data_IF_686583309044
#
_entry.id   IF_686583309044
#
_cell.length_a   1.000
_cell.length_b   1.000
_cell.length_c   1.000
_cell.angle_alpha   90.00
_cell.angle_beta   90.00
_cell.angle_gamma   90.00
#
_symmetry.space_group_name_H-M   'P 1'
#
loop_
_entity.id
_entity.type
_entity.pdbx_description
1 polymer ?
#
# COMPACT_ATOMS: atom_id res chain seq x y z
N UNK A 1 7.59 -14.81 -0.45
CA UNK A 1 6.70 -14.99 -1.61
C UNK A 1 7.20 -15.53 -3.26
N UNK A 2 6.56 -16.25 -3.12
CA UNK A 2 6.82 -17.10 -4.40
C UNK A 2 5.64 -16.79 -5.61
N UNK A 3 5.36 -15.80 -6.02
CA UNK A 3 5.06 -15.45 -7.69
C UNK A 3 4.65 -16.82 -8.17
N UNK A 4 3.52 -17.56 -8.40
CA UNK A 4 3.34 -19.07 -8.59
C UNK A 4 3.29 -19.24 -10.20
N UNK A 5 2.68 -18.03 -10.74
CA UNK A 5 2.80 -17.77 -12.27
C UNK A 5 3.41 -16.51 -13.10
N UNK A 6 4.58 -16.40 -13.51
CA UNK A 6 4.92 -15.59 -14.04
C UNK A 6 4.21 -14.61 -15.44
N UNK A 7 3.26 -15.46 -15.61
CA UNK A 7 2.18 -15.39 -16.46
C UNK A 7 1.32 -13.86 -16.49
N UNK A 8 1.33 -14.02 -14.71
CA UNK A 8 -0.03 -13.15 -14.03
C UNK A 8 0.44 -11.82 -14.77
N UNK A 9 1.68 -11.51 -14.57
CA UNK A 9 2.14 -9.93 -14.84
C UNK A 9 2.70 -9.95 -16.21
N UNK A 10 2.81 -10.87 -17.28
CA UNK A 10 3.09 -10.65 -18.45
C UNK A 10 2.63 -9.48 -19.11
N UNK A 11 1.97 -8.17 -18.95
CA UNK A 11 1.17 -6.94 -19.27
C UNK A 11 1.87 -6.23 -18.47
N UNK A 12 2.09 -6.71 -17.02
CA UNK A 12 2.56 -5.17 -15.90
C UNK A 12 4.08 -4.70 -16.34
N UNK A 13 4.31 -3.49 -16.23
CA UNK A 13 5.52 -2.98 -15.70
C UNK A 13 5.92 -3.19 -14.91
N UNK A 14 7.09 -3.77 -13.85
CA UNK A 14 7.26 -4.07 -12.72
C UNK A 14 8.89 -3.24 -12.60
N UNK A 15 9.03 -2.21 -11.50
CA UNK A 15 9.98 -1.44 -11.46
C UNK A 15 10.50 -1.26 -9.94
N UNK A 16 11.62 -1.68 -9.67
CA UNK A 16 11.95 -1.05 -8.33
C UNK A 16 12.57 0.46 -8.32
N UNK A 17 11.74 1.38 -7.76
CA UNK A 17 12.24 2.75 -7.71
C UNK A 17 12.56 3.08 -6.02
N UNK A 18 13.35 3.64 -5.43
CA UNK A 18 13.54 4.33 -3.87
C UNK A 18 13.35 3.38 -2.82
N UNK A 19 13.95 1.78 -3.40
CA UNK A 19 13.20 0.61 -2.92
C UNK A 19 12.14 0.21 -2.52
N UNK A 20 10.73 0.78 -3.24
CA UNK A 20 9.98 0.13 -3.53
C UNK A 20 9.85 -0.66 -4.78
N UNK A 21 8.66 -1.69 -4.77
CA UNK A 21 8.38 -2.40 -6.06
C UNK A 21 7.14 -1.69 -6.19
N UNK A 22 7.50 -1.23 -7.79
CA UNK A 22 6.08 -0.64 -8.52
C UNK A 22 5.58 -1.64 -9.20
N UNK A 23 3.97 -1.84 -9.06
CA UNK A 23 3.69 -2.81 -10.55
C UNK A 23 2.63 -2.25 -10.81
N UNK A 24 2.87 -1.54 -12.26
CA UNK A 24 2.01 -0.65 -13.67
C UNK A 24 1.33 -1.36 -14.47
N UNK A 25 0.27 -0.78 -14.97
CA UNK A 25 0.15 -1.22 -16.71
C UNK A 25 -1.40 -0.31 -16.90
N UNK A 26 -1.33 -0.41 -18.26
CA UNK A 26 -2.07 1.19 -19.29
C UNK A 26 -2.99 0.04 -19.12
N UNK A 27 -4.24 0.81 -19.49
CA UNK A 27 -5.21 -0.13 -19.87
C UNK A 27 -6.12 1.15 -21.05
N UNK A 28 -6.67 0.69 -21.88
CA UNK A 28 -7.57 1.33 -22.66
C UNK A 28 -8.72 1.32 -23.01
N UNK A 29 -9.66 2.59 -22.97
CA UNK A 29 -10.90 2.01 -23.21
C UNK A 29 -11.23 2.78 -24.36
N UNK A 30 -12.70 2.45 -24.69
CA UNK A 30 -13.24 3.40 -25.86
C UNK A 30 -14.41 4.18 -25.71
N UNK A 31 -14.96 4.23 -24.39
CA UNK A 31 -15.98 4.90 -24.07
C UNK A 31 -15.89 5.20 -22.00
N UNK A 32 -15.77 6.45 -21.59
CA UNK A 32 -15.58 6.44 -20.25
C UNK A 32 -16.55 5.62 -19.49
N UNK A 33 -17.54 5.00 -19.60
CA UNK A 33 -18.54 4.32 -18.73
C UNK A 33 -17.86 3.18 -18.54
N UNK A 34 -17.49 2.72 -19.60
CA UNK A 34 -15.70 1.12 -19.27
C UNK A 34 -14.86 1.91 -17.85
N UNK A 35 -14.28 3.19 -18.22
CA UNK A 35 -13.71 3.75 -16.91
C UNK A 35 -14.41 3.25 -15.46
N UNK A 36 -15.60 4.15 -15.61
CA UNK A 36 -16.25 4.52 -14.31
C UNK A 36 -16.46 3.08 -13.79
N UNK A 37 -17.29 1.51 -14.59
CA UNK A 37 -17.25 0.78 -14.17
C UNK A 37 -15.85 -0.04 -13.73
N UNK A 38 -14.58 0.20 -14.44
CA UNK A 38 -13.42 -0.95 -14.31
C UNK A 38 -12.97 0.20 -12.82
N UNK A 39 -13.00 1.43 -12.78
CA UNK A 39 -12.70 2.32 -11.50
C UNK A 39 -13.54 1.47 -10.11
N UNK A 40 -14.51 1.43 -10.49
CA UNK A 40 -15.81 0.75 -8.96
C UNK A 40 -15.29 -0.51 -8.81
N UNK A 41 -15.00 -1.23 -10.18
CA UNK A 41 -14.54 -2.85 -9.14
C UNK A 41 -13.60 -2.86 -8.87
N UNK A 42 -12.50 -2.00 -9.38
CA UNK A 42 -10.67 -2.11 -8.64
C UNK A 42 -10.79 -0.89 -7.43
N UNK A 43 -11.75 -0.37 -7.08
CA UNK A 43 -11.56 0.31 -5.98
C UNK A 43 -11.79 -0.20 -4.88
N UNK A 44 -12.05 -1.55 -4.15
CA UNK A 44 -12.10 -2.27 -3.32
C UNK A 44 -10.49 -2.73 -2.46
N UNK A 45 -9.75 -2.94 -3.62
CA UNK A 45 -8.24 -2.81 -3.71
C UNK A 45 -7.55 -1.79 -3.32
N UNK A 46 -7.71 -0.29 -3.00
CA UNK A 46 -7.40 0.35 -2.95
C UNK A 46 -6.87 1.02 -1.33
N UNK A 47 -7.58 -0.07 -0.13
CA UNK A 47 -7.68 0.08 0.68
C UNK A 47 -6.43 -1.20 1.71
N UNK A 48 -5.53 -1.76 1.22
CA UNK A 48 -4.98 -2.57 1.85
C UNK A 48 -3.96 -1.62 2.20
N UNK A 49 -3.23 -2.34 3.47
CA UNK A 49 -2.33 -1.53 4.07
C UNK A 49 -0.90 -1.77 4.16
N UNK A 50 -0.81 -2.72 3.09
CA UNK A 50 0.87 -3.28 2.74
C UNK A 50 1.13 -3.15 1.16
N UNK A 51 0.08 -2.35 0.67
CA UNK A 51 -0.15 -2.21 -0.56
C UNK A 51 -0.82 -0.57 -1.00
N UNK A 52 0.13 0.44 -1.98
CA UNK A 52 -0.91 1.55 -2.17
C UNK A 52 -1.11 1.60 -3.84
N UNK A 53 -2.21 0.74 -4.01
CA UNK A 53 -3.39 1.27 -5.02
C UNK A 53 -3.71 2.55 -5.72
N UNK A 54 -3.27 3.15 -6.87
CA UNK A 54 -3.39 4.41 -7.60
C UNK A 54 -3.81 4.40 -8.60
N UNK A 55 -4.89 4.65 -9.17
CA UNK A 55 -5.33 4.94 -10.51
C UNK A 55 -5.46 6.11 -11.14
N UNK A 56 -5.19 6.50 -12.13
CA UNK A 56 -4.63 7.59 -12.75
C UNK A 56 -5.08 7.57 -14.38
N UNK A 57 -6.31 8.44 -14.59
CA UNK A 57 -6.73 8.55 -15.95
C UNK A 57 -5.86 9.57 -16.61
N UNK A 58 -5.43 9.24 -17.96
CA UNK A 58 -4.00 10.18 -18.53
C UNK A 58 -5.16 10.65 -19.52
N UNK A 59 -5.93 10.31 -20.06
CA UNK A 59 -7.01 10.67 -21.31
C UNK A 59 -7.91 10.31 -21.34
N UNK A 60 -9.31 11.18 -21.79
CA UNK A 60 -10.73 10.82 -21.76
C UNK A 60 -11.32 10.28 -23.34
N UNK A 61 -10.35 10.96 -24.59
CA UNK A 61 -11.03 10.15 -25.30
C UNK A 61 -9.41 9.83 -26.69
N UNK A 62 -8.76 8.67 -26.90
CA UNK A 62 -9.21 6.94 -26.62
C UNK A 62 -8.96 7.27 -24.84
N UNK A 63 -10.24 6.96 -23.86
CA UNK A 63 -9.70 6.96 -22.56
C UNK A 63 -9.02 5.96 -21.79
N UNK A 64 -7.88 6.53 -21.02
CA UNK A 64 -6.33 5.86 -20.90
C UNK A 64 -6.73 5.99 -19.37
N UNK A 65 -6.48 4.78 -18.54
CA UNK A 65 -6.33 4.18 -17.57
C UNK A 65 -4.84 3.58 -16.98
N UNK A 66 -3.96 4.13 -16.10
CA UNK A 66 -2.99 3.93 -15.04
C UNK A 66 -3.25 3.20 -13.87
N UNK A 67 -3.23 2.06 -13.77
CA UNK A 67 -3.43 1.45 -12.46
C UNK A 67 -1.73 1.37 -11.69
N UNK A 68 -1.53 1.35 -10.53
CA UNK A 68 -0.44 1.38 -10.13
C UNK A 68 -0.11 0.99 -8.60
N UNK A 69 0.70 0.29 -8.34
CA UNK A 69 0.82 -0.86 -7.21
C UNK A 69 2.08 -0.39 -6.80
N UNK A 70 2.39 0.20 -5.66
CA UNK A 70 3.63 0.19 -5.17
C UNK A 70 2.77 -1.30 -3.73
N UNK A 71 4.01 -1.09 -3.78
CA UNK A 71 4.11 -2.55 -2.36
C UNK A 71 5.18 -1.77 -1.16
N UNK A 72 4.58 -1.45 -0.49
CA UNK A 72 5.26 -1.00 1.22
C UNK A 72 5.56 -1.59 1.81
N UNK A 73 6.49 -2.93 2.15
CA UNK A 73 6.87 -3.60 3.27
C UNK A 73 7.36 -3.10 4.61
N UNK A 74 7.76 -1.81 4.14
CA UNK A 74 8.82 -1.03 5.01
C UNK A 74 7.72 -0.44 6.14
N UNK A 75 5.89 -0.25 5.71
CA UNK A 75 5.29 0.27 5.97
C UNK A 75 4.74 -0.67 7.00
N UNK A 76 4.41 -1.56 6.70
CA UNK A 76 4.06 -2.41 8.02
C UNK A 76 5.04 -2.86 9.62
N UNK A 77 6.21 -3.05 8.92
CA UNK A 77 7.65 -2.98 10.05
C UNK A 77 7.54 -1.64 10.86
N UNK A 78 7.25 -0.32 10.02
CA UNK A 78 7.43 0.67 10.72
C UNK A 78 6.39 0.55 11.51
N UNK A 79 4.84 0.65 11.35
CA UNK A 79 3.68 0.64 12.21
C UNK A 79 3.84 -0.79 13.25
N UNK A 80 4.20 -1.68 13.24
CA UNK A 80 4.55 -2.56 14.31
C UNK A 80 5.93 -1.96 15.05
N UNK A 81 7.00 -1.48 14.47
CA UNK A 81 8.01 -0.50 15.69
C UNK A 81 7.62 0.69 16.59
N UNK A 82 6.48 1.34 15.50
CA UNK A 82 6.02 2.27 16.33
C UNK A 82 4.88 1.50 17.90
N UNK A 83 4.10 0.71 17.41
CA UNK A 83 3.41 0.32 18.45
C UNK A 83 4.60 -0.45 19.65
N UNK A 84 5.26 -0.91 19.39
CA UNK A 84 5.99 -1.68 20.43
C UNK A 84 7.10 -0.26 21.38
N UNK A 85 7.63 0.79 20.29
CA UNK A 85 7.71 1.59 21.03
C UNK A 85 7.17 2.16 21.68
N UNK A 86 5.86 2.33 21.71
CA UNK A 86 4.64 3.14 22.22
C UNK A 86 4.43 2.14 23.66
N UNK A 87 4.37 0.56 23.69
CA UNK A 87 4.34 -0.51 24.55
C UNK A 87 5.35 -0.13 25.98
N UNK A 88 6.58 -0.23 25.18
CA UNK A 88 7.64 0.43 25.73
C UNK A 88 7.98 1.70 27.01
N UNK A 89 7.48 2.90 26.34
CA UNK A 89 6.94 3.91 27.04
C UNK A 89 6.25 3.77 28.08
N UNK A 90 4.63 3.24 27.51
CA UNK A 90 3.64 3.07 28.67
C UNK A 90 3.96 1.93 29.73
N UNK A 91 5.05 0.96 29.48
CA UNK A 91 5.40 -0.04 30.26
C UNK A 91 6.35 0.94 31.22
N UNK A 92 7.95 1.56 30.76
CA UNK A 92 8.45 2.53 31.48
C UNK A 92 7.64 3.63 32.24
N UNK A 93 6.85 4.26 31.74
CA UNK A 93 6.00 5.24 32.74
C UNK A 93 5.44 4.77 34.21
N UNK A 94 5.24 3.51 33.65
CA UNK A 94 4.32 2.76 35.05
C UNK A 94 5.31 2.26 35.79
N UNK A 95 6.27 1.53 35.63
CA UNK A 95 7.04 1.20 36.35
C UNK A 95 8.08 2.17 37.52
N UNK A 96 8.34 3.35 36.82
CA UNK A 96 9.12 4.70 37.39
C UNK A 96 7.89 5.24 37.73
N UNK A 97 6.90 5.27 37.90
CA UNK A 97 5.54 5.95 38.90
C UNK A 97 5.79 5.22 40.02
N UNK A 98 5.53 3.74 39.64
CA UNK A 98 5.28 2.42 41.30
C UNK A 98 6.66 2.67 41.82
N UNK A 99 7.69 2.79 41.50
CA UNK A 99 9.02 3.53 41.92
C UNK A 99 9.00 4.86 43.04
N UNK A 100 8.36 5.21 42.39
CA UNK A 100 8.44 6.43 42.89
C UNK A 100 7.25 6.48 44.44
N UNK A 101 6.17 5.72 44.54
CA UNK A 101 5.76 5.57 45.49
C UNK A 101 6.02 4.62 46.55
N UNK A 102 6.48 3.62 46.27
CA UNK A 102 7.53 2.90 46.94
C UNK A 102 8.68 3.30 47.80
N UNK A 103 9.23 4.44 47.24
CA UNK A 103 10.17 5.58 47.76
C UNK A 103 9.99 6.57 48.76
N UNK A 104 8.90 7.12 49.21
CA UNK A 104 7.98 8.14 49.76
C UNK A 104 7.36 7.53 51.23
#
# INVERSE_FOLDING_TARGET
MKLNDAGELNNWVIELRDGSLLVQRHFCFEAQADVDTFIKHIGKFMRSPSLMVSINQKSISPATVVVSINLLPERVLLEAAGEIAKACEVEFASLTGELREVAA
#
